data_IF_299648574977
#
_entry.id   IF_299648574977
#
_cell.length_a   1.000
_cell.length_b   1.000
_cell.length_c   1.000
_cell.angle_alpha   90.00
_cell.angle_beta   90.00
_cell.angle_gamma   90.00
#
_symmetry.space_group_name_H-M   'P 1'
#
loop_
_entity.id
_entity.type
_entity.pdbx_description
1 polymer ?
#
# COMPACT_ATOMS: atom_id res chain seq x y z
N UNK A 1 5.56 19.91 50.88
CA UNK A 1 5.68 18.73 50.25
C UNK A 1 5.27 19.61 49.00
N UNK A 2 6.02 19.39 47.74
CA UNK A 2 6.41 19.67 46.66
C UNK A 2 5.26 20.15 45.88
N UNK A 3 5.25 20.86 45.19
CA UNK A 3 4.31 21.92 44.16
C UNK A 3 4.04 20.93 43.03
N UNK A 4 2.76 21.04 42.61
CA UNK A 4 2.12 19.92 41.21
C UNK A 4 3.35 20.45 39.79
N UNK A 5 3.83 19.71 39.02
CA UNK A 5 4.57 20.27 38.28
C UNK A 5 3.87 20.57 37.21
N UNK A 6 3.34 22.05 37.15
CA UNK A 6 2.79 22.84 36.53
C UNK A 6 3.56 23.26 35.03
N UNK A 7 3.55 21.93 34.14
CA UNK A 7 4.51 21.66 32.54
C UNK A 7 3.79 20.27 32.24
N UNK A 8 2.35 20.37 31.65
CA UNK A 8 1.58 19.81 31.16
C UNK A 8 0.88 20.67 29.75
N UNK A 9 1.11 20.88 29.12
CA UNK A 9 0.74 22.18 28.65
C UNK A 9 0.35 22.10 27.43
N UNK A 10 -1.39 20.63 27.09
CA UNK A 10 -1.94 20.70 26.42
C UNK A 10 -2.99 20.51 27.16
N UNK A 11 -3.69 20.56 27.88
CA UNK A 11 -5.08 20.68 28.50
C UNK A 11 -6.11 21.55 28.48
N UNK A 12 -6.52 21.68 27.53
CA UNK A 12 -7.56 22.33 27.47
C UNK A 12 -8.45 21.74 27.89
N UNK A 13 -9.15 22.60 28.91
CA UNK A 13 -10.34 21.67 29.78
C UNK A 13 -11.47 22.92 29.31
N UNK A 14 -12.53 21.65 28.43
CA UNK A 14 -13.56 22.31 28.18
C UNK A 14 -14.73 21.09 28.77
N UNK A 15 -15.28 21.59 29.26
CA UNK A 15 -16.41 20.36 29.77
C UNK A 15 -16.40 19.24 30.55
N UNK A 16 -15.75 18.77 31.41
CA UNK A 16 -15.91 18.25 32.01
C UNK A 16 -15.80 16.02 31.45
N UNK A 17 -16.02 16.18 30.00
CA UNK A 17 -16.02 14.87 29.35
C UNK A 17 -14.54 14.52 29.11
N UNK A 18 -13.94 13.36 29.10
CA UNK A 18 -12.53 13.11 28.75
C UNK A 18 -12.51 12.64 27.45
N UNK A 19 -12.62 13.58 26.10
CA UNK A 19 -12.88 13.43 24.96
C UNK A 19 -11.24 12.94 24.40
N UNK A 20 -11.66 11.32 23.82
CA UNK A 20 -10.67 10.74 22.65
C UNK A 20 -10.13 12.29 21.83
N UNK A 21 -8.96 12.26 22.10
CA UNK A 21 -8.40 13.19 21.01
C UNK A 21 -8.90 13.27 19.53
N UNK A 22 -9.23 11.40 18.94
CA UNK A 22 -8.65 11.05 17.97
C UNK A 22 -9.99 10.07 17.67
N UNK A 23 -11.46 10.78 18.48
CA UNK A 23 -12.47 9.72 18.37
C UNK A 23 -13.14 9.50 16.65
N UNK A 24 -12.83 10.64 15.65
CA UNK A 24 -13.14 10.57 14.59
C UNK A 24 -12.10 10.17 13.50
N UNK A 25 -10.34 9.05 13.67
CA UNK A 25 -9.75 9.55 13.18
C UNK A 25 -9.97 7.52 13.39
N UNK A 26 -11.06 6.61 13.46
CA UNK A 26 -10.80 5.14 14.23
C UNK A 26 -11.57 4.92 12.56
N UNK A 27 -10.31 3.92 11.84
CA UNK A 27 -11.27 3.11 10.97
C UNK A 27 -11.91 1.67 11.41
N UNK A 28 -13.14 1.50 11.04
CA UNK A 28 -14.12 0.61 11.41
C UNK A 28 -13.21 -0.99 10.62
N UNK A 29 -13.42 -1.96 11.14
CA UNK A 29 -12.49 -3.35 11.19
C UNK A 29 -13.04 -3.68 9.82
N UNK A 30 -15.17 -3.26 9.36
CA UNK A 30 -14.97 -3.39 7.90
C UNK A 30 -14.13 -2.27 6.84
N UNK A 31 -14.12 -1.54 7.09
CA UNK A 31 -13.34 -0.46 6.00
C UNK A 31 -11.73 -0.51 6.02
N UNK A 32 -11.48 -1.20 7.15
CA UNK A 32 -9.80 -1.56 6.97
C UNK A 32 -9.82 -3.28 6.38
N UNK A 33 -11.04 -3.90 6.36
CA UNK A 33 -10.73 -5.26 5.34
C UNK A 33 -11.21 -4.74 3.83
N UNK A 34 -11.91 -3.47 4.13
CA UNK A 34 -12.19 -3.64 2.72
C UNK A 34 -11.11 -2.64 1.73
N UNK A 35 -10.68 -1.77 2.32
CA UNK A 35 -9.69 -1.08 2.18
C UNK A 35 -8.30 -2.09 2.01
N UNK A 36 -8.09 -2.69 2.41
CA UNK A 36 -6.63 -3.91 2.51
C UNK A 36 -6.95 -4.89 0.90
N UNK A 37 -8.14 -5.44 0.92
CA UNK A 37 -8.48 -6.71 0.39
C UNK A 37 -9.06 -5.72 -1.76
N UNK A 38 -9.36 -4.64 -1.37
CA UNK A 38 -9.98 -3.83 -2.68
C UNK A 38 -8.21 -3.23 -3.18
N UNK A 39 -7.43 -2.90 -2.77
CA UNK A 39 -6.02 -2.34 -2.78
C UNK A 39 -5.48 -3.44 -3.48
N UNK A 40 -5.06 -5.35 -2.79
CA UNK A 40 -4.84 -6.27 -3.61
C UNK A 40 -5.48 -6.95 -4.93
N UNK A 41 -6.93 -6.38 -4.61
CA UNK A 41 -7.56 -6.84 -5.90
C UNK A 41 -7.45 -6.07 -7.16
N UNK A 42 -7.41 -4.69 -6.99
CA UNK A 42 -7.33 -3.53 -7.99
C UNK A 42 -5.73 -3.73 -8.85
N UNK A 43 -4.67 -4.76 -8.01
CA UNK A 43 -2.98 -4.58 -8.29
C UNK A 43 -2.88 -6.03 -8.74
N UNK A 44 -3.03 -6.41 -8.05
CA UNK A 44 -2.67 -8.36 -8.05
C UNK A 44 -3.65 -9.32 -8.82
N UNK A 45 -4.51 -9.15 -7.85
CA UNK A 45 -5.76 -9.99 -8.43
C UNK A 45 -6.24 -10.36 -10.10
N UNK A 46 -6.31 -9.03 -10.51
CA UNK A 46 -6.72 -8.97 -12.07
C UNK A 46 -5.04 -9.33 -13.00
N UNK A 47 -4.31 -8.88 -12.71
CA UNK A 47 -3.00 -8.85 -13.07
C UNK A 47 -2.36 -10.18 -12.96
N UNK A 48 -2.44 -11.28 -12.18
CA UNK A 48 -1.51 -12.35 -11.66
C UNK A 48 -1.92 -13.44 -12.72
N UNK A 49 -3.36 -13.59 -12.96
CA UNK A 49 -3.97 -14.47 -13.92
C UNK A 49 -3.32 -14.89 -15.09
N UNK A 50 -3.34 -13.75 -15.96
CA UNK A 50 -2.45 -13.52 -17.06
C UNK A 50 -1.42 -14.05 -17.01
N UNK A 51 -0.35 -13.44 -16.26
CA UNK A 51 1.30 -13.45 -16.08
C UNK A 51 0.99 -15.01 -15.87
N UNK A 52 0.40 -15.52 -14.59
CA UNK A 52 0.67 -17.04 -14.72
C UNK A 52 0.32 -17.89 -15.15
N UNK A 53 -0.80 -17.69 -15.79
CA UNK A 53 -1.08 -18.59 -17.57
C UNK A 53 0.29 -18.48 -18.61
N UNK A 54 0.63 -17.27 -18.24
CA UNK A 54 1.79 -17.34 -19.39
C UNK A 54 3.05 -17.98 -19.54
N UNK A 55 2.99 -17.97 -18.07
CA UNK A 55 4.58 -18.18 -17.37
C UNK A 55 4.51 -20.05 -16.96
N UNK A 56 3.46 -20.16 -16.50
CA UNK A 56 3.39 -21.82 -15.86
C UNK A 56 2.36 -22.81 -16.16
N UNK A 57 1.48 -22.01 -17.06
CA UNK A 57 0.68 -23.15 -18.24
C UNK A 57 -0.67 -23.86 -17.08
N UNK A 58 -0.72 -25.11 -16.94
CA UNK A 58 -2.11 -25.71 -16.25
C UNK A 58 -1.73 -25.88 -14.69
N UNK A 59 0.32 -25.84 -14.39
CA UNK A 59 -0.09 -26.33 -13.25
C UNK A 59 0.79 -24.48 -12.07
N UNK A 60 0.09 -23.82 -12.69
CA UNK A 60 0.03 -22.30 -11.93
C UNK A 60 -0.97 -22.11 -10.86
N UNK A 61 -1.91 -23.13 -10.85
CA UNK A 61 -2.24 -22.76 -9.66
C UNK A 61 -1.75 -23.45 -7.97
N UNK A 62 -0.66 -24.08 -8.24
CA UNK A 62 -0.36 -24.71 -7.01
C UNK A 62 0.92 -23.07 -6.89
N UNK A 63 1.47 -22.25 -7.55
CA UNK A 63 2.18 -21.01 -7.14
C UNK A 63 0.74 -19.84 -6.43
N UNK A 64 -0.13 -20.43 -6.85
CA UNK A 64 -0.80 -19.30 -5.97
C UNK A 64 -1.07 -19.45 -4.48
N UNK A 65 -1.15 -20.94 -4.16
CA UNK A 65 -1.34 -21.43 -2.66
C UNK A 65 -0.03 -21.12 -2.05
N UNK A 66 0.91 -21.34 -2.65
CA UNK A 66 2.34 -21.13 -1.98
C UNK A 66 2.58 -19.53 -1.94
N UNK A 67 1.89 -18.46 -2.73
CA UNK A 67 1.86 -17.26 -2.76
C UNK A 67 1.35 -17.04 -1.01
N UNK A 68 -0.15 -17.31 -1.19
CA UNK A 68 -0.81 -16.98 -0.47
C UNK A 68 -0.57 -17.66 0.76
N UNK A 69 0.41 -18.21 1.63
CA UNK A 69 0.85 -18.98 2.29
C UNK A 69 1.76 -17.85 3.09
N UNK A 70 2.66 -17.25 2.02
CA UNK A 70 4.02 -16.82 2.32
C UNK A 70 3.35 -15.29 2.73
N UNK A 71 2.36 -14.64 1.87
CA UNK A 71 1.52 -13.19 2.31
C UNK A 71 0.72 -13.14 3.29
N UNK A 72 0.18 -14.25 3.95
CA UNK A 72 -0.44 -14.68 5.18
C UNK A 72 0.48 -14.57 6.19
N UNK A 73 1.95 -14.99 6.48
CA UNK A 73 2.54 -15.34 7.39
C UNK A 73 3.16 -13.96 7.80
N UNK A 74 3.53 -13.15 6.38
CA UNK A 74 4.09 -11.87 6.69
C UNK A 74 3.08 -10.29 6.74
N UNK A 75 1.87 -10.92 6.39
CA UNK A 75 0.60 -10.01 6.80
C UNK A 75 0.42 -9.89 8.56
N UNK A 76 0.27 -11.59 8.80
CA UNK A 76 0.42 -11.63 10.27
C UNK A 76 1.06 -11.22 10.93
N UNK A 77 3.10 -11.31 10.72
CA UNK A 77 3.78 -10.58 11.13
C UNK A 77 3.88 -8.45 11.23
N UNK A 78 3.66 -8.54 10.13
CA UNK A 78 3.35 -6.91 9.88
C UNK A 78 1.86 -6.54 10.95
N UNK A 79 1.10 -6.77 11.29
CA UNK A 79 -0.14 -6.63 11.99
C UNK A 79 0.43 -6.98 13.76
N UNK A 80 0.58 -7.85 14.01
CA UNK A 80 1.75 -8.08 15.12
C UNK A 80 2.67 -7.19 15.73
N UNK A 81 3.17 -7.20 14.50
CA UNK A 81 4.20 -5.79 15.00
C UNK A 81 3.74 -4.16 15.16
N UNK A 82 2.98 -4.15 14.42
CA UNK A 82 2.18 -2.72 14.34
C UNK A 82 1.46 -2.36 15.61
N UNK A 83 0.52 -3.59 16.08
CA UNK A 83 -0.10 -3.84 17.35
C UNK A 83 0.52 -3.55 18.76
N UNK A 84 2.13 -4.33 18.56
CA UNK A 84 2.77 -4.34 19.93
C UNK A 84 3.30 -2.36 19.74
N UNK A 85 3.53 -1.59 18.80
CA UNK A 85 3.89 -0.09 18.48
C UNK A 85 2.85 0.60 17.83
N UNK A 86 1.95 0.70 18.47
CA UNK A 86 0.66 1.31 18.34
C UNK A 86 1.03 2.67 17.87
N UNK A 87 1.74 3.73 18.48
CA UNK A 87 2.07 5.43 18.81
C UNK A 87 3.07 5.45 17.62
N UNK A 88 4.13 4.73 17.34
CA UNK A 88 5.02 4.36 16.39
C UNK A 88 4.60 4.05 15.06
N UNK A 89 5.42 5.23 13.92
CA UNK A 89 5.28 5.48 12.49
C UNK A 89 5.61 4.10 12.11
N UNK A 90 5.47 3.62 10.72
CA UNK A 90 6.31 2.49 9.90
C UNK A 90 7.54 3.16 9.82
N UNK A 91 8.04 4.44 10.13
CA UNK A 91 9.66 4.57 10.09
C UNK A 91 9.99 4.30 11.62
N UNK A 92 9.18 5.19 12.26
CA UNK A 92 10.06 4.46 13.58
C UNK A 92 10.03 3.17 14.23
N UNK A 93 9.37 2.27 13.57
CA UNK A 93 9.31 0.44 13.77
C UNK A 93 10.72 0.30 13.23
N UNK A 94 10.48 0.71 11.62
CA UNK A 94 11.76 -0.06 10.98
C UNK A 94 13.15 0.61 12.03
N UNK A 95 13.37 1.94 11.94
CA UNK A 95 14.66 2.20 12.65
C UNK A 95 14.51 1.77 13.71
N UNK A 96 13.62 1.28 15.02
CA UNK A 96 14.00 0.60 16.24
C UNK A 96 14.37 -1.54 15.99
N UNK A 97 13.78 -1.45 15.43
CA UNK A 97 14.04 -3.08 14.50
C UNK A 97 15.53 -3.28 14.04
N UNK A 98 15.28 -2.26 13.23
CA UNK A 98 17.33 -2.89 12.10
C UNK A 98 18.22 -1.51 12.67
N UNK A 99 17.84 -0.84 13.92
CA UNK A 99 18.80 0.40 13.91
C UNK A 99 18.78 1.47 12.77
N UNK A 100 19.24 2.86 13.70
CA UNK A 100 19.40 4.87 12.88
C UNK A 100 19.85 4.22 11.52
N UNK A 101 21.01 3.17 11.44
CA UNK A 101 21.53 3.40 10.16
C UNK A 101 20.88 2.28 8.80
N UNK A 102 20.44 1.35 9.34
CA UNK A 102 19.63 0.43 8.86
C UNK A 102 18.58 0.35 8.29
N UNK A 103 18.00 1.31 9.38
CA UNK A 103 16.28 0.94 9.54
C UNK A 103 16.31 2.51 8.25
N UNK A 104 17.12 3.55 8.62
CA UNK A 104 16.87 4.63 7.29
C UNK A 104 17.50 4.29 6.28
N UNK A 105 18.16 3.24 5.91
CA UNK A 105 18.28 2.81 4.28
C UNK A 105 17.22 1.91 3.81
N UNK A 106 16.60 0.79 5.03
CA UNK A 106 15.39 0.05 4.91
C UNK A 106 14.16 0.99 4.42
N UNK A 107 13.82 2.08 5.15
CA UNK A 107 12.60 3.01 4.59
C UNK A 107 12.77 3.87 3.34
N UNK A 108 14.03 3.90 2.87
CA UNK A 108 14.20 5.04 1.87
C UNK A 108 14.25 3.32 0.82
N UNK A 109 14.66 2.40 0.68
CA UNK A 109 14.41 1.33 -0.47
C UNK A 109 12.93 0.90 -0.26
N UNK A 110 12.33 1.62 0.71
CA UNK A 110 10.59 1.03 0.65
C UNK A 110 9.83 2.10 0.06
N UNK A 111 10.74 3.41 0.53
CA UNK A 111 9.89 4.74 -0.23
C UNK A 111 10.34 4.89 -2.01
N UNK A 112 11.24 3.94 -2.43
CA UNK A 112 11.57 4.14 -3.71
C UNK A 112 10.93 2.62 -4.21
N UNK A 113 10.71 1.53 -3.69
CA UNK A 113 10.12 0.59 -4.24
C UNK A 113 8.23 0.54 -4.53
N UNK A 114 7.66 1.86 -3.49
CA UNK A 114 6.63 2.22 -3.64
C UNK A 114 6.61 3.12 -4.47
N UNK A 115 7.30 4.15 -5.19
CA UNK A 115 6.96 5.10 -6.05
C UNK A 115 7.67 4.26 -7.58
N UNK A 116 8.24 2.96 -7.42
CA UNK A 116 7.90 2.07 -8.66
C UNK A 116 7.14 1.35 -8.95
N UNK A 117 6.46 0.83 -7.78
CA UNK A 117 5.18 0.12 -7.71
C UNK A 117 3.81 1.06 -8.40
N UNK A 118 3.77 2.15 -7.92
CA UNK A 118 2.82 3.02 -8.33
C UNK A 118 2.63 3.35 -9.47
N UNK A 119 4.41 3.47 -10.22
CA UNK A 119 4.39 3.80 -11.65
C UNK A 119 3.67 3.02 -12.43
N UNK A 120 3.88 1.70 -12.11
CA UNK A 120 3.70 -0.14 -12.70
C UNK A 120 2.10 -0.06 -12.54
N UNK A 121 1.89 0.26 -11.55
CA UNK A 121 0.37 0.50 -11.23
C UNK A 121 -0.64 1.37 -12.20
N UNK A 122 0.03 2.49 -12.56
CA UNK A 122 -0.49 3.25 -13.49
C UNK A 122 -0.17 3.10 -15.16
N UNK A 123 0.48 2.35 -14.98
CA UNK A 123 0.65 1.67 -16.52
C UNK A 123 0.12 0.84 -16.90
N UNK A 124 -0.30 -0.53 -15.84
CA UNK A 124 -1.50 -1.35 -16.09
C UNK A 124 -2.84 -0.81 -15.82
N UNK A 125 -2.95 0.43 -15.38
CA UNK A 125 -4.39 0.81 -15.40
C UNK A 125 -4.97 1.59 -16.86
N UNK A 126 -3.88 2.17 -17.11
CA UNK A 126 -3.51 2.76 -18.90
C UNK A 126 -4.02 1.70 -19.63
N UNK A 127 -3.61 0.41 -19.95
CA UNK A 127 -3.38 -0.57 -20.25
C UNK A 127 -5.30 -1.18 -20.14
N UNK A 128 -5.69 -1.64 -18.66
CA UNK A 128 -6.88 -1.97 -18.92
C UNK A 128 -8.29 -1.07 -19.26
N UNK A 129 -7.85 0.86 -19.17
CA UNK A 129 -8.73 1.67 -19.87
C UNK A 129 -8.24 1.23 -21.38
N UNK A 130 -7.82 0.30 -22.32
CA UNK A 130 -7.60 0.47 -23.56
C UNK A 130 -7.01 1.94 -24.34
N UNK A 131 -6.50 2.98 -23.47
CA UNK A 131 -5.15 3.67 -23.86
C UNK A 131 -3.96 3.14 -23.40
N UNK A 132 -3.78 2.25 -25.00
CA UNK A 132 -2.31 1.87 -25.59
C UNK A 132 -1.76 2.92 -26.32
N UNK A 133 -0.60 3.45 -25.71
CA UNK A 133 0.02 4.77 -26.50
C UNK A 133 0.10 4.26 -28.09
N UNK A 134 0.63 2.86 -27.89
CA UNK A 134 0.86 2.51 -29.60
C UNK A 134 -0.28 2.32 -30.18
N UNK A 135 -1.37 2.11 -29.67
CA UNK A 135 -2.76 1.63 -30.83
C UNK A 135 -3.02 3.65 -31.17
N UNK A 136 -3.09 4.45 -30.24
CA UNK A 136 -3.13 5.66 -31.03
C UNK A 136 -2.42 6.75 -31.79
N UNK A 137 -1.19 5.66 -31.55
CA UNK A 137 0.09 6.63 -32.72
C UNK A 137 -0.62 5.45 -34.18
N UNK A 138 -0.61 4.18 -33.97
CA UNK A 138 -0.69 3.59 -35.15
C UNK A 138 -1.70 4.32 -36.00
N UNK A 139 -3.24 4.19 -35.22
CA UNK A 139 -4.71 5.02 -35.67
C UNK A 139 -4.04 6.17 -35.78
N UNK A 140 -3.32 7.27 -35.44
CA UNK A 140 -3.44 8.51 -36.43
C UNK A 140 -1.79 8.15 -37.43
N UNK A 141 -1.45 7.47 -37.23
CA UNK A 141 -0.49 7.23 -38.30
C UNK A 141 -1.47 6.98 -40.07
N UNK A 142 -2.41 5.70 -39.23
CA UNK A 142 -2.80 5.77 -40.70
C UNK A 142 -4.33 6.29 -40.76
N UNK A 143 -4.77 7.46 -39.84
CA UNK A 143 -5.80 8.38 -41.05
C UNK A 143 -5.01 9.83 -41.31
N UNK A 144 -3.46 9.58 -40.90
CA UNK A 144 -2.50 10.83 -41.67
C UNK A 144 -2.87 10.33 -42.91
N UNK A 145 -1.97 9.15 -43.27
CA UNK A 145 -1.90 8.66 -44.71
C UNK A 145 -3.25 8.64 -45.44
N UNK A 146 -4.40 8.35 -44.86
CA UNK A 146 -5.81 8.31 -45.98
C UNK A 146 -5.80 9.58 -46.13
N UNK A 147 -5.78 10.63 -45.40
CA UNK A 147 -6.34 11.87 -46.03
C UNK A 147 -5.27 12.79 -46.48
N UNK A 148 -3.74 11.63 -46.97
CA UNK A 148 -2.86 12.23 -47.97
C UNK A 148 -2.78 11.76 -49.09
N UNK A 149 -3.93 10.78 -49.81
CA UNK A 149 -4.41 10.48 -50.86
C UNK A 149 -5.79 10.90 -51.30
#
# INVERSE_FOLDING_TARGET
MEPIKLFDKERIVIKGEIMKKYAYNEITLMQYIILINGVQVGTGVLSLPRVLAEKAGTDGWIAILIGWIFSTISGVFIVKTAARYPEDTIYDILIRLFGKIVGKAFVVIYMMYFAFYSCIVLINAMLYLGVNPGNETIKNTSLNRKYQL
#
